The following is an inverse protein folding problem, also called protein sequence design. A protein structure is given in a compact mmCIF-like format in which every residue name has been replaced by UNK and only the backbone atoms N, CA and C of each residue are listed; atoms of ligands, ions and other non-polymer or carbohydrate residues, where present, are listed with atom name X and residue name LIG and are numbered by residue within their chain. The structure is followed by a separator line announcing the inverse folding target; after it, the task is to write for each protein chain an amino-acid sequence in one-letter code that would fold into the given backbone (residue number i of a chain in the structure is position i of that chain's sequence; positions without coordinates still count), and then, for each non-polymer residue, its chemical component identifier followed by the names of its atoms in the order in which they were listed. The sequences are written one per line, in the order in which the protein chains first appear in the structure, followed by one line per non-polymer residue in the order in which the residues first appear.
data_IF_236225141837
#
_entry.id   IF_236225141837
#
_cell.length_a   1.000
_cell.length_b   1.000
_cell.length_c   1.000
_cell.angle_alpha   90.00
_cell.angle_beta   90.00
_cell.angle_gamma   90.00
#
_symmetry.space_group_name_H-M   'P 1'
#
loop_
_entity.id
_entity.type
_entity.pdbx_description
1 polymer ?
#
# COMPACT_ATOMS: atom_id res chain seq x y z
N UNK A 1 -31.74 -17.51 85.37
CA UNK A 1 -32.14 -17.97 83.74
C UNK A 1 -32.13 -19.09 83.45
N UNK A 2 -33.34 -19.76 83.21
CA UNK A 2 -33.81 -21.53 82.83
C UNK A 2 -32.90 -21.78 81.62
N UNK A 3 -32.44 -23.59 81.59
CA UNK A 3 -31.30 -23.74 80.29
C UNK A 3 -32.29 -23.70 79.67
N UNK A 4 -34.22 -24.05 79.27
CA UNK A 4 -34.77 -23.45 77.73
C UNK A 4 -34.16 -22.35 77.70
N UNK A 5 -34.31 -21.27 77.96
CA UNK A 5 -34.16 -19.66 77.75
C UNK A 5 -32.86 -19.72 77.15
N UNK A 6 -31.87 -20.64 77.35
CA UNK A 6 -30.57 -19.82 76.89
C UNK A 6 -30.30 -21.05 75.38
N UNK A 7 -30.85 -22.21 75.22
CA UNK A 7 -31.29 -22.74 74.06
C UNK A 7 -32.06 -22.29 73.22
N UNK A 8 -32.68 -21.24 73.58
CA UNK A 8 -34.06 -20.84 72.72
C UNK A 8 -32.81 -19.70 72.18
N UNK A 9 -32.25 -18.52 72.79
CA UNK A 9 -31.59 -17.35 72.31
C UNK A 9 -30.38 -17.74 71.30
N UNK A 10 -29.77 -19.26 71.52
CA UNK A 10 -28.61 -19.74 70.68
C UNK A 10 -29.14 -20.05 69.80
N UNK A 11 -30.41 -20.92 69.35
CA UNK A 11 -31.34 -21.11 67.99
C UNK A 11 -31.13 -19.89 67.59
N UNK A 12 -31.72 -18.76 68.25
CA UNK A 12 -32.24 -17.42 67.33
C UNK A 12 -31.20 -16.79 66.85
N UNK A 13 -30.27 -16.54 67.63
CA UNK A 13 -28.69 -16.10 66.97
C UNK A 13 -28.29 -17.16 65.69
N UNK A 14 -28.33 -18.44 65.68
CA UNK A 14 -28.00 -19.05 64.38
C UNK A 14 -28.87 -18.65 63.42
N UNK A 15 -30.30 -18.26 63.31
CA UNK A 15 -30.78 -18.20 62.80
C UNK A 15 -30.61 -16.87 62.14
N UNK A 16 -30.20 -15.74 62.58
CA UNK A 16 -30.02 -14.43 62.10
C UNK A 16 -28.27 -14.64 61.47
N UNK A 17 -27.63 -15.63 61.99
CA UNK A 17 -26.39 -16.09 61.33
C UNK A 17 -26.82 -16.08 59.54
N UNK A 18 -27.40 -17.14 59.75
CA UNK A 18 -28.37 -17.53 58.40
C UNK A 18 -28.46 -16.83 57.68
N UNK A 19 -29.82 -15.55 58.06
CA UNK A 19 -30.22 -14.89 57.06
C UNK A 19 -28.85 -13.63 57.06
N UNK A 20 -28.01 -13.38 57.60
CA UNK A 20 -26.81 -12.22 57.27
C UNK A 20 -26.02 -12.87 56.44
N UNK A 21 -25.66 -14.29 56.42
CA UNK A 21 -24.68 -15.16 55.10
C UNK A 21 -25.66 -15.03 53.64
N UNK A 22 -27.11 -14.89 53.68
CA UNK A 22 -27.68 -14.76 52.42
C UNK A 22 -28.17 -13.43 52.20
N UNK A 23 -27.81 -12.65 53.00
CA UNK A 23 -27.85 -11.17 52.70
C UNK A 23 -26.61 -10.87 51.77
N UNK A 24 -25.33 -11.17 52.35
CA UNK A 24 -24.45 -11.37 51.88
C UNK A 24 -24.26 -11.43 50.47
N UNK A 25 -24.26 -12.88 50.40
CA UNK A 25 -24.54 -13.96 48.56
C UNK A 25 -24.99 -12.83 47.78
N UNK A 26 -26.32 -12.52 48.35
CA UNK A 26 -26.97 -11.95 47.49
C UNK A 26 -26.10 -10.29 47.12
N UNK A 27 -25.84 -9.68 47.96
CA UNK A 27 -25.02 -8.22 47.85
C UNK A 27 -23.84 -8.77 47.13
N UNK A 28 -23.13 -9.64 47.23
CA UNK A 28 -22.02 -10.07 46.35
C UNK A 28 -22.40 -10.57 44.87
N UNK A 29 -23.57 -11.05 44.75
CA UNK A 29 -24.51 -11.65 43.78
C UNK A 29 -24.65 -10.40 42.63
N UNK A 30 -25.31 -8.92 43.59
CA UNK A 30 -25.41 -7.95 43.01
C UNK A 30 -23.88 -6.62 42.46
N UNK A 31 -22.90 -7.27 42.92
CA UNK A 31 -21.83 -6.62 42.69
C UNK A 31 -21.30 -7.13 41.79
N UNK A 32 -21.32 -8.73 41.60
CA UNK A 32 -21.34 -9.15 40.37
C UNK A 32 -21.72 -9.12 38.67
N UNK A 33 -22.97 -9.10 39.19
CA UNK A 33 -23.99 -8.02 38.29
C UNK A 33 -23.59 -7.29 37.54
N UNK A 34 -23.38 -5.92 38.71
CA UNK A 34 -23.04 -4.67 38.12
C UNK A 34 -22.01 -4.80 36.94
N UNK A 35 -21.02 -5.32 37.80
CA UNK A 35 -19.26 -5.77 36.96
C UNK A 35 -19.72 -6.36 35.51
N UNK A 36 -20.82 -7.17 35.47
CA UNK A 36 -20.97 -8.09 34.14
C UNK A 36 -21.83 -6.52 33.04
N UNK A 37 -23.04 -6.21 33.90
CA UNK A 37 -23.44 -4.74 33.46
C UNK A 37 -22.28 -4.05 32.94
N UNK A 38 -21.47 -3.59 33.17
CA UNK A 38 -19.93 -2.77 33.05
C UNK A 38 -19.48 -3.11 31.42
N UNK A 39 -19.45 -4.42 31.93
CA UNK A 39 -18.23 -4.91 30.76
C UNK A 39 -19.51 -5.18 29.57
N UNK A 40 -20.42 -5.68 29.75
CA UNK A 40 -21.22 -5.35 28.03
C UNK A 40 -21.39 -4.04 27.97
N UNK A 41 -21.36 -2.71 28.58
CA UNK A 41 -21.05 -1.43 27.83
C UNK A 41 -20.44 -0.67 27.53
N UNK A 42 -19.38 -1.57 27.85
CA UNK A 42 -18.21 -1.09 26.60
C UNK A 42 -18.02 -2.20 25.66
N UNK A 43 -18.43 -3.41 26.03
CA UNK A 43 -18.24 -4.45 24.76
C UNK A 43 -19.17 -4.05 23.52
N UNK A 44 -20.59 -3.01 23.97
CA UNK A 44 -21.31 -2.85 22.97
C UNK A 44 -20.51 -1.22 22.73
N UNK A 45 -19.93 -0.77 23.35
CA UNK A 45 -19.17 0.93 22.40
C UNK A 45 -18.18 -0.01 21.81
N UNK A 46 -17.41 -0.93 21.87
CA UNK A 46 -16.64 -1.07 21.19
C UNK A 46 -17.08 -1.60 19.38
N UNK A 47 -18.16 -2.25 19.68
CA UNK A 47 -18.99 -2.64 18.27
C UNK A 47 -19.47 -1.82 17.94
N UNK A 48 -19.84 -0.70 18.36
CA UNK A 48 -20.81 0.20 17.62
C UNK A 48 -19.66 1.02 17.01
N UNK A 49 -18.42 1.89 17.37
CA UNK A 49 -17.36 2.07 16.95
C UNK A 49 -16.38 1.64 15.97
N UNK A 50 -16.41 0.13 15.88
CA UNK A 50 -15.68 -1.03 14.68
C UNK A 50 -16.72 -0.93 13.76
N UNK A 51 -18.23 -0.67 13.54
CA UNK A 51 -19.12 -0.58 12.81
C UNK A 51 -18.72 0.55 12.23
N UNK A 52 -18.73 1.97 12.39
CA UNK A 52 -18.53 3.11 12.05
C UNK A 52 -17.38 3.11 11.51
N UNK A 53 -16.14 2.52 11.56
CA UNK A 53 -14.83 2.54 11.11
C UNK A 53 -15.19 1.64 10.09
N UNK A 54 -15.67 0.27 10.04
CA UNK A 54 -16.34 -0.44 8.14
C UNK A 54 -17.14 0.12 7.71
N UNK A 55 -18.16 0.89 7.72
CA UNK A 55 -18.98 1.89 7.19
C UNK A 55 -17.97 2.70 6.57
N UNK A 56 -16.96 4.10 6.95
CA UNK A 56 -16.18 4.29 6.53
C UNK A 56 -15.23 3.87 5.36
N UNK A 57 -14.68 2.71 5.79
CA UNK A 57 -13.98 1.80 4.75
C UNK A 57 -14.72 2.08 3.72
N UNK A 58 -15.75 0.75 3.09
CA UNK A 58 -16.53 0.61 2.45
C UNK A 58 -17.10 2.30 1.74
N UNK A 59 -17.33 3.44 2.51
CA UNK A 59 -17.81 4.53 1.47
C UNK A 59 -16.59 4.94 0.68
N UNK A 60 -15.34 4.15 1.34
CA UNK A 60 -13.58 4.97 0.72
C UNK A 60 -13.63 4.31 -0.20
N UNK A 61 -13.78 3.36 -0.07
CA UNK A 61 -13.48 1.55 -0.98
C UNK A 61 -14.39 2.62 -2.84
N UNK A 62 -15.54 2.63 -2.44
CA UNK A 62 -16.68 2.93 -3.14
C UNK A 62 -16.08 4.65 -3.90
N UNK A 63 -15.72 4.95 -3.03
CA UNK A 63 -15.06 6.62 -3.98
C UNK A 63 -13.95 6.20 -4.79
N UNK A 64 -12.94 5.12 -4.41
CA UNK A 64 -11.87 4.84 -4.71
C UNK A 64 -11.82 4.23 -6.09
N UNK A 65 -12.99 3.47 -6.11
CA UNK A 65 -13.46 2.26 -7.00
C UNK A 65 -13.97 3.41 -8.35
N UNK A 66 -14.92 4.38 -7.77
CA UNK A 66 -15.55 5.18 -8.99
C UNK A 66 -14.29 5.96 -9.89
N UNK A 67 -13.10 6.57 -9.11
CA UNK A 67 -12.18 7.76 -9.27
C UNK A 67 -11.27 6.78 -10.75
N UNK A 68 -10.85 5.35 -10.28
CA UNK A 68 -9.95 4.34 -11.00
C UNK A 68 -10.79 3.95 -11.68
N UNK A 69 -11.88 4.43 -12.58
CA UNK A 69 -12.12 4.30 -13.85
C UNK A 69 -12.20 5.68 -14.76
N UNK A 70 -11.50 5.77 -15.77
CA UNK A 70 -11.62 7.43 -16.57
C UNK A 70 -10.42 8.59 -16.08
N UNK A 71 -9.36 8.00 -15.39
CA UNK A 71 -8.13 9.04 -16.05
C UNK A 71 -8.16 8.70 -17.17
N UNK A 72 -7.84 9.60 -18.10
CA UNK A 72 -7.03 9.79 -19.24
C UNK A 72 -5.59 9.56 -18.94
N UNK A 73 -5.03 8.89 -19.93
CA UNK A 73 -3.61 9.03 -19.92
C UNK A 73 -3.45 10.05 -19.76
N UNK A 74 -2.62 10.50 -19.11
CA UNK A 74 -1.59 11.54 -18.26
C UNK A 74 -0.58 11.48 -19.64
N UNK A 75 0.26 13.00 -20.40
CA UNK A 75 0.82 12.85 -21.48
C UNK A 75 2.07 12.10 -21.27
N UNK A 76 2.72 11.69 -20.64
CA UNK A 76 3.63 10.24 -20.61
C UNK A 76 3.17 9.19 -21.24
N UNK A 77 1.94 8.59 -20.98
CA UNK A 77 1.38 7.69 -20.96
C UNK A 77 0.30 7.72 -22.81
N UNK A 78 0.42 9.12 -22.65
CA UNK A 78 0.20 9.11 -24.52
C UNK A 78 0.61 8.81 -25.67
N UNK A 79 0.12 7.58 -26.38
CA UNK A 79 0.99 6.87 -27.49
C UNK A 79 1.49 8.33 -28.47
N UNK A 80 2.58 8.16 -28.70
CA UNK A 80 3.33 8.68 -29.73
C UNK A 80 3.65 8.33 -30.82
N UNK A 81 3.81 9.05 -31.91
CA UNK A 81 5.26 8.13 -32.96
C UNK A 81 6.32 8.74 -32.87
N UNK A 82 7.00 7.67 -33.24
CA UNK A 82 8.74 7.72 -33.07
C UNK A 82 9.39 7.32 -34.36
N UNK A 83 10.28 7.49 -34.13
CA UNK A 83 11.18 7.09 -34.97
C UNK A 83 11.51 5.68 -35.63
N UNK A 84 11.64 5.60 -36.86
CA UNK A 84 12.03 4.62 -37.52
C UNK A 84 13.41 3.56 -36.51
N UNK A 85 14.15 3.83 -36.21
CA UNK A 85 15.03 3.37 -35.31
C UNK A 85 14.65 2.84 -33.75
N UNK A 86 14.00 3.30 -33.34
CA UNK A 86 13.23 3.52 -31.89
C UNK A 86 12.24 2.32 -32.43
N UNK A 87 11.65 2.14 -33.74
CA UNK A 87 10.72 0.90 -33.78
C UNK A 87 11.24 -0.54 -34.08
N UNK A 88 12.60 -0.25 -34.77
CA UNK A 88 13.42 -1.25 -35.28
C UNK A 88 13.97 -1.93 -33.92
N UNK A 89 14.39 -1.05 -32.67
CA UNK A 89 15.16 -1.31 -31.53
C UNK A 89 13.66 -1.88 -30.16
N UNK A 90 12.51 -1.75 -30.84
CA UNK A 90 11.49 -2.43 -30.03
C UNK A 90 10.90 -3.60 -30.52
N UNK A 91 11.11 -3.98 -31.84
CA UNK A 91 10.88 -4.81 -33.01
C UNK A 91 9.53 -4.43 -33.38
N UNK A 92 9.28 -3.17 -33.53
CA UNK A 92 7.76 -2.66 -33.85
C UNK A 92 7.41 -2.33 -35.30
N UNK A 93 6.79 -2.95 -35.73
CA UNK A 93 6.01 -2.05 -37.49
C UNK A 93 6.25 -0.45 -37.35
N UNK A 94 7.48 -0.06 -38.46
CA UNK A 94 7.57 1.44 -38.69
C UNK A 94 6.48 2.34 -38.83
N UNK A 95 6.08 3.59 -37.95
CA UNK A 95 4.98 4.08 -37.83
C UNK A 95 4.41 4.05 -37.08
N UNK A 96 4.60 3.17 -35.97
CA UNK A 96 4.06 2.40 -34.71
C UNK A 96 4.05 3.76 -33.46
N UNK A 97 2.74 3.80 -32.90
CA UNK A 97 2.23 5.10 -31.73
C UNK A 97 3.03 4.50 -30.58
N UNK A 98 3.61 4.87 -29.97
CA UNK A 98 4.24 4.21 -28.63
C UNK A 98 4.22 4.70 -27.15
N UNK A 99 3.59 4.89 -25.82
CA UNK A 99 3.92 5.96 -25.13
C UNK A 99 4.92 5.73 -24.96
N UNK A 100 5.53 7.15 -24.06
CA UNK A 100 6.58 6.89 -23.79
C UNK A 100 7.43 6.13 -22.14
N UNK A 101 6.08 6.02 -21.85
CA UNK A 101 6.30 4.90 -20.51
C UNK A 101 6.74 3.44 -20.91
N UNK A 102 5.77 3.23 -22.23
CA UNK A 102 6.58 1.98 -22.48
C UNK A 102 7.64 1.75 -23.48
N UNK A 103 8.42 2.98 -23.42
CA UNK A 103 9.70 2.83 -24.44
C UNK A 103 10.54 2.90 -23.20
N UNK A 104 10.28 3.29 -22.09
CA UNK A 104 11.56 3.12 -20.53
C UNK A 104 11.58 2.14 -20.03
N UNK A 105 9.80 1.41 -19.83
CA UNK A 105 9.87 0.11 -19.40
C UNK A 105 10.85 -1.00 -20.59
N UNK A 106 10.65 -0.61 -21.50
CA UNK A 106 11.22 -1.97 -22.62
C UNK A 106 12.94 -1.51 -22.36
N UNK A 107 13.13 -0.50 -22.53
CA UNK A 107 15.06 -0.18 -22.28
C UNK A 107 15.20 -0.69 -20.87
N UNK A 108 15.06 0.10 -20.21
CA UNK A 108 15.33 -0.51 -18.50
C UNK A 108 15.12 -2.20 -18.60
N UNK A 109 14.26 -2.93 -19.24
CA UNK A 109 14.23 -4.26 -19.52
C UNK A 109 15.47 -5.18 -20.29
N UNK A 110 15.90 -4.50 -21.45
CA UNK A 110 16.28 -4.68 -22.44
C UNK A 110 18.29 -4.18 -21.30
N UNK A 111 18.00 -3.41 -20.67
CA UNK A 111 19.30 -2.96 -20.22
C UNK A 111 19.46 -3.94 -19.16
N UNK A 112 18.72 -4.67 -18.17
CA UNK A 112 18.80 -5.82 -17.55
C UNK A 112 19.04 -6.81 -18.28
N UNK A 113 18.23 -7.27 -18.68
CA UNK A 113 18.51 -8.97 -19.84
C UNK A 113 19.58 -9.56 -20.33
N UNK A 114 20.06 -8.03 -20.60
CA UNK A 114 21.71 -8.00 -21.43
C UNK A 114 22.47 -7.73 -20.88
N UNK A 115 22.04 -7.73 -18.94
CA UNK A 115 23.52 -7.33 -18.49
C UNK A 115 24.37 -5.93 -18.33
N UNK A 116 23.84 -4.90 -19.07
CA UNK A 116 24.29 -3.57 -19.40
C UNK A 116 25.10 -2.65 -18.24
N UNK A 117 24.95 -3.24 -17.46
CA UNK A 117 25.92 -2.65 -16.15
C UNK A 117 27.39 -2.83 -16.06
N UNK A 118 27.63 -1.42 -15.62
CA UNK A 118 29.36 -1.83 -14.78
C UNK A 118 29.42 -2.75 -13.73
N UNK A 119 30.20 -3.99 -14.04
CA UNK A 119 30.17 -4.70 -13.08
C UNK A 119 31.26 -4.72 -12.41
N UNK A 120 32.34 -3.69 -11.84
CA UNK A 120 33.08 -3.40 -11.04
C UNK A 120 33.38 -2.59 -9.99
N UNK A 121 31.70 -1.89 -9.56
CA UNK A 121 31.76 -1.46 -8.76
C UNK A 121 30.75 -2.00 -7.42
N UNK A 122 31.73 -2.65 -6.52
CA UNK A 122 31.67 -3.11 -5.18
C UNK A 122 30.34 -2.10 -4.28
N UNK A 123 30.50 -0.80 -4.54
CA UNK A 123 29.27 -0.13 -4.22
C UNK A 123 28.15 0.52 -5.21
N UNK A 124 27.28 -0.86 -4.53
CA UNK A 124 25.53 -0.70 -5.16
C UNK A 124 24.77 0.98 -5.37
N UNK A 125 25.78 2.10 -5.65
CA UNK A 125 25.74 3.74 -5.43
C UNK A 125 25.63 4.14 -6.99
N UNK A 126 26.58 3.66 -8.32
CA UNK A 126 26.87 4.16 -9.38
C UNK A 126 25.60 3.36 -10.74
N UNK A 127 24.82 3.57 -11.44
CA UNK A 127 23.83 2.83 -12.52
C UNK A 127 24.34 3.16 -13.04
N UNK A 128 25.74 2.87 -13.89
CA UNK A 128 26.24 3.07 -14.76
C UNK A 128 25.87 2.27 -15.80
N UNK A 129 25.08 2.67 -17.09
CA UNK A 129 25.17 1.84 -18.24
C UNK A 129 26.47 1.84 -19.00
N UNK A 130 26.74 0.52 -19.67
CA UNK A 130 27.43 0.11 -20.35
C UNK A 130 26.72 -0.39 -21.68
N UNK A 131 26.07 0.41 -22.64
CA UNK A 131 25.58 0.79 -23.89
C UNK A 131 26.34 -0.57 -24.66
N UNK A 132 25.61 -1.93 -25.31
CA UNK A 132 25.91 -2.36 -26.64
C UNK A 132 25.89 -1.78 -27.69
N UNK A 133 26.62 -1.92 -28.78
CA UNK A 133 26.30 -0.77 -30.30
C UNK A 133 25.16 -1.03 -30.63
N UNK A 134 24.32 -1.81 -30.27
CA UNK A 134 22.82 -1.27 -30.55
C UNK A 134 22.33 -0.13 -29.56
N UNK A 135 22.28 -0.38 -28.39
CA UNK A 135 21.86 1.04 -27.78
C UNK A 135 22.43 2.06 -27.93
N UNK A 136 24.06 1.79 -28.01
CA UNK A 136 24.50 3.05 -28.73
C UNK A 136 24.21 3.80 -29.42
N UNK A 137 23.93 2.97 -30.96
CA UNK A 137 23.73 3.19 -31.93
C UNK A 137 22.29 3.75 -31.90
N UNK A 138 21.11 3.23 -31.39
CA UNK A 138 19.98 3.83 -30.76
C UNK A 138 19.94 5.45 -29.98
N UNK A 139 21.01 5.58 -28.62
CA UNK A 139 21.30 7.02 -28.68
C UNK A 139 21.81 7.92 -29.00
N UNK A 140 22.89 7.24 -30.14
CA UNK A 140 23.43 8.23 -31.08
C UNK A 140 24.58 8.87 -30.01
N UNK A 141 25.52 8.47 -29.20
CA UNK A 141 26.23 8.76 -27.98
C UNK A 141 27.77 8.88 -28.62
N UNK A 142 28.80 9.38 -28.39
CA UNK A 142 29.79 9.41 -28.68
C UNK A 142 30.56 8.24 -27.52
N UNK A 143 31.84 7.91 -27.47
CA UNK A 143 32.72 7.19 -26.48
C UNK A 143 32.78 8.07 -25.18
N UNK A 144 32.92 9.23 -25.34
CA UNK A 144 33.03 10.57 -24.30
C UNK A 144 31.85 10.23 -23.35
N UNK A 145 30.29 10.17 -23.94
CA UNK A 145 29.61 10.43 -23.37
C UNK A 145 29.10 8.90 -22.10
N UNK A 146 29.73 7.98 -23.36
CA UNK A 146 29.23 5.92 -22.43
C UNK A 146 29.95 6.73 -20.97
N UNK A 147 30.70 7.08 -21.17
CA UNK A 147 31.46 7.30 -19.35
C UNK A 147 30.20 7.88 -18.30
N UNK A 148 29.67 8.69 -18.61
CA UNK A 148 28.30 9.71 -17.57
C UNK A 148 26.84 8.67 -17.73
N UNK A 149 27.07 7.83 -18.74
CA UNK A 149 25.58 7.18 -19.02
C UNK A 149 25.02 5.86 -18.15
N UNK A 150 23.61 6.61 -17.26
CA UNK A 150 23.18 6.19 -16.33
C UNK A 150 21.52 6.63 -16.69
N UNK A 151 20.67 5.72 -15.75
CA UNK A 151 18.87 5.65 -15.66
C UNK A 151 18.72 6.96 -16.14
N UNK A 152 19.10 8.15 -15.03
CA UNK A 152 18.25 9.73 -15.67
C UNK A 152 19.39 10.30 -16.76
N UNK A 153 20.72 10.25 -17.11
CA UNK A 153 20.36 11.02 -18.23
C UNK A 153 20.76 10.02 -19.46
N UNK A 154 19.93 8.95 -19.87
CA UNK A 154 19.39 8.24 -20.71
C UNK A 154 18.28 8.75 -21.46
N UNK A 155 17.56 9.54 -20.88
CA UNK A 155 16.04 10.05 -21.38
C UNK A 155 16.23 10.84 -21.84
N UNK A 156 17.09 11.88 -21.70
CA UNK A 156 17.51 12.78 -22.62
C UNK A 156 18.06 12.58 -24.19
N UNK A 157 18.66 11.52 -24.08
CA UNK A 157 19.23 11.18 -25.35
C UNK A 157 18.11 10.62 -25.92
N UNK A 158 16.94 9.74 -25.62
CA UNK A 158 15.78 9.10 -26.01
C UNK A 158 14.75 10.32 -26.70
N UNK A 159 14.53 11.30 -26.09
CA UNK A 159 13.86 12.32 -26.43
C UNK A 159 14.09 12.56 -27.91
N UNK A 160 15.00 12.43 -28.65
CA UNK A 160 14.72 12.53 -29.98
C UNK A 160 14.32 11.55 -30.68
N UNK A 161 13.97 10.67 -30.23
CA UNK A 161 13.08 9.19 -31.00
C UNK A 161 11.78 9.36 -31.09
N UNK A 162 11.42 10.92 -29.68
CA UNK A 162 9.95 11.29 -30.20
C UNK A 162 9.68 12.10 -30.69
N UNK A 163 8.63 11.99 -31.43
CA UNK A 163 8.40 13.17 -32.71
C UNK A 163 7.51 14.20 -31.19
N UNK A 164 8.10 15.59 -30.77
CA UNK A 164 7.27 16.66 -29.98
C UNK A 164 6.32 17.28 -30.92
N UNK A 165 4.92 17.36 -30.37
CA UNK A 165 4.27 18.07 -30.99
C UNK A 165 4.48 19.49 -31.32
N UNK A 166 5.62 19.94 -31.39
CA UNK A 166 6.01 20.97 -31.92
C UNK A 166 6.73 21.26 -33.06
N UNK A 167 6.97 20.12 -33.71
CA UNK A 167 7.12 19.68 -35.35
C UNK A 167 6.18 19.14 -36.12
N UNK A 168 5.09 19.44 -35.83
CA UNK A 168 3.71 18.91 -36.56
C UNK A 168 3.20 20.03 -37.72
N UNK A 169 4.14 21.28 -37.69
CA UNK A 169 3.47 22.29 -38.16
C UNK A 169 4.93 22.56 -39.24
N UNK A 170 4.60 22.23 -40.64
CA UNK A 170 5.47 22.20 -42.54
C UNK A 170 4.77 21.35 -42.79
#
# INVERSE_FOLDING_TARGET
MSIKDEILFDSDILKLSSIFEEFNNIYDSLTLFKMQISSLQQKVKCVEKNVKKELKNLTNNVKKNKVQNKRAPSGFAKPSKVTKELCAFMEKPEGSEIARTEVTKFLVKYIKTNNLFEQDNIDNKNNKIVPDEKLKNLLGIDDFEISNLNYFNIQKYMNKHFYSNKQLIN
#
